data_IF_883039738474
#
_entry.id   IF_883039738474
#
_cell.length_a   1.000
_cell.length_b   1.000
_cell.length_c   1.000
_cell.angle_alpha   90.00
_cell.angle_beta   90.00
_cell.angle_gamma   90.00
#
_symmetry.space_group_name_H-M   'P 1'
#
loop_
_entity.id
_entity.type
_entity.pdbx_description
1 polymer ?
#
# COMPACT_ATOMS: atom_id res chain seq x y z
N UNK A 1 2.77 19.46 26.72
CA UNK A 1 4.29 18.95 26.48
C UNK A 1 4.57 17.40 27.07
N UNK A 2 4.16 17.50 28.24
CA UNK A 2 4.35 16.34 28.41
C UNK A 2 3.28 15.11 28.76
N UNK A 3 2.91 15.20 27.92
CA UNK A 3 1.05 14.56 27.89
C UNK A 3 1.99 12.92 26.63
N UNK A 4 2.15 13.74 25.46
CA UNK A 4 2.65 13.39 24.16
C UNK A 4 3.93 12.33 24.32
N UNK A 5 4.87 12.28 25.48
CA UNK A 5 5.95 11.50 25.35
C UNK A 5 5.53 10.12 26.55
N UNK A 6 4.53 10.39 26.97
CA UNK A 6 4.23 9.39 27.99
C UNK A 6 2.86 7.83 26.82
N UNK A 7 2.29 8.43 26.17
CA UNK A 7 1.77 7.81 24.84
C UNK A 7 2.39 7.05 24.43
N UNK A 8 3.95 7.08 23.64
CA UNK A 8 4.80 6.41 22.66
C UNK A 8 5.31 5.19 23.70
N UNK A 9 5.37 5.14 25.08
CA UNK A 9 6.32 3.62 25.62
C UNK A 9 5.07 2.72 26.05
N UNK A 10 4.23 2.77 25.32
CA UNK A 10 3.32 1.97 25.61
C UNK A 10 3.04 0.47 24.10
N UNK A 11 3.64 1.17 23.21
CA UNK A 11 3.41 0.88 21.44
C UNK A 11 4.21 -0.86 22.70
N UNK A 12 3.20 -1.95 22.32
CA UNK A 12 4.28 -2.94 22.43
C UNK A 12 3.86 -2.93 21.06
N UNK A 13 5.09 -3.44 20.13
CA UNK A 13 5.34 -4.15 18.97
C UNK A 13 5.22 -5.39 18.85
N UNK A 14 4.28 -5.71 18.67
CA UNK A 14 3.58 -7.39 18.03
C UNK A 14 4.82 -7.70 16.65
N UNK A 15 5.49 -8.90 17.59
CA UNK A 15 6.63 -8.84 16.41
C UNK A 15 5.84 -9.47 15.25
N UNK A 16 5.48 -8.95 14.03
CA UNK A 16 4.91 -9.35 12.89
C UNK A 16 5.82 -10.52 12.48
N UNK A 17 5.56 -11.35 11.92
CA UNK A 17 6.45 -12.64 11.62
C UNK A 17 7.26 -12.24 10.16
N UNK A 18 6.87 -10.87 9.53
CA UNK A 18 7.76 -10.19 8.71
C UNK A 18 8.70 -9.70 9.51
N UNK A 19 9.98 -9.82 9.96
CA UNK A 19 11.64 -9.10 10.33
C UNK A 19 11.73 -8.04 9.35
N UNK A 20 11.47 -6.90 9.92
CA UNK A 20 12.10 -5.90 8.56
C UNK A 20 13.08 -5.99 8.47
N UNK A 21 13.71 -6.30 7.08
CA UNK A 21 15.35 -6.77 6.85
C UNK A 21 16.18 -5.16 7.03
N UNK A 22 16.14 -4.10 6.59
CA UNK A 22 15.97 -2.92 6.73
C UNK A 22 16.58 -2.44 8.05
N UNK A 23 17.03 -2.64 8.97
CA UNK A 23 17.30 -1.52 10.48
C UNK A 23 17.21 -0.37 10.27
N UNK A 24 17.10 0.24 8.90
CA UNK A 24 17.58 1.85 8.74
C UNK A 24 16.17 2.20 8.14
N UNK A 25 14.86 1.44 8.31
CA UNK A 25 13.73 1.59 7.65
C UNK A 25 13.06 3.25 8.45
N UNK A 26 13.02 3.44 9.74
CA UNK A 26 12.56 4.45 10.67
C UNK A 26 13.47 5.97 9.91
N UNK A 27 14.84 5.46 9.78
CA UNK A 27 15.70 6.65 9.54
C UNK A 27 15.38 7.15 8.24
N UNK A 28 15.15 6.04 7.22
CA UNK A 28 14.77 6.28 6.13
C UNK A 28 13.40 7.11 5.98
N UNK A 29 12.33 6.87 6.59
CA UNK A 29 11.00 7.56 6.80
C UNK A 29 11.23 9.14 7.46
N UNK A 30 11.90 9.45 8.65
CA UNK A 30 12.17 10.61 8.62
C UNK A 30 13.03 11.34 7.73
N UNK A 31 14.19 11.02 7.18
CA UNK A 31 14.87 11.54 6.32
C UNK A 31 13.87 12.16 4.81
N UNK A 32 13.16 11.50 4.55
CA UNK A 32 12.15 11.32 3.15
C UNK A 32 10.98 12.56 3.81
N UNK A 33 10.37 12.38 5.09
CA UNK A 33 9.57 13.13 5.64
C UNK A 33 10.39 14.52 6.00
N UNK A 34 11.48 14.51 5.99
CA UNK A 34 12.24 16.00 5.85
C UNK A 34 12.01 16.64 5.05
N UNK A 35 12.85 15.90 3.55
CA UNK A 35 12.87 16.14 2.07
C UNK A 35 11.55 16.52 2.13
N UNK A 36 10.20 15.57 1.97
CA UNK A 36 9.09 16.26 1.30
C UNK A 36 8.90 17.60 2.17
N UNK A 37 8.93 17.88 3.94
CA UNK A 37 8.46 19.01 3.80
C UNK A 37 9.16 20.29 4.29
N UNK A 38 10.67 19.98 3.53
CA UNK A 38 11.80 21.28 2.50
C UNK A 38 11.23 21.64 1.36
N UNK A 39 10.61 20.72 0.42
CA UNK A 39 10.35 20.58 -0.66
C UNK A 39 11.01 20.36 -1.83
N UNK A 40 12.31 19.63 -1.39
CA UNK A 40 13.80 19.59 -1.88
C UNK A 40 14.28 17.87 -2.22
N UNK A 41 14.67 17.45 -3.21
CA UNK A 41 15.31 16.41 -3.93
C UNK A 41 15.68 15.71 -3.24
N UNK A 42 16.03 14.52 -3.09
CA UNK A 42 16.55 13.38 -2.30
C UNK A 42 17.18 12.52 -3.68
N UNK A 43 18.49 12.23 -3.37
CA UNK A 43 19.25 11.14 -3.95
C UNK A 43 19.90 9.60 -2.95
N UNK A 44 18.97 8.48 -3.48
CA UNK A 44 19.23 7.68 -2.73
C UNK A 44 19.96 6.40 -3.29
N UNK A 45 20.45 5.31 -2.57
CA UNK A 45 20.55 3.87 -3.05
C UNK A 45 19.00 2.80 -3.09
N UNK A 46 19.13 2.59 -4.76
CA UNK A 46 17.73 1.81 -4.40
C UNK A 46 19.01 0.13 -4.26
N UNK A 47 17.88 -0.37 -3.61
CA UNK A 47 18.34 -2.12 -3.16
C UNK A 47 17.36 -2.95 -3.81
N UNK A 48 17.71 -3.83 -3.49
CA UNK A 48 16.99 -5.15 -3.95
C UNK A 48 17.31 -6.53 -3.40
N UNK A 49 16.52 -7.84 -2.72
CA UNK A 49 17.04 -8.57 -2.09
C UNK A 49 17.04 -9.64 -3.17
N UNK A 50 18.84 -10.08 -2.88
CA UNK A 50 18.82 -11.63 -3.21
C UNK A 50 17.91 -12.75 -2.77
N UNK A 51 18.39 -14.01 -3.57
CA UNK A 51 17.99 -15.90 -2.87
C UNK A 51 18.36 -15.47 -1.73
N UNK A 52 19.48 -15.02 -1.25
CA UNK A 52 19.87 -15.27 0.24
C UNK A 52 19.43 -14.16 1.24
N UNK A 53 18.51 -13.74 1.20
CA UNK A 53 17.55 -12.11 1.63
C UNK A 53 18.36 -11.13 1.97
N UNK A 54 19.61 -11.13 1.15
CA UNK A 54 20.44 -9.85 1.55
C UNK A 54 19.99 -8.86 0.61
N UNK A 55 20.50 -7.49 1.13
CA UNK A 55 19.84 -6.23 0.40
C UNK A 55 21.00 -6.16 -0.86
N UNK A 56 20.95 -6.29 -1.68
CA UNK A 56 22.18 -5.76 -2.73
C UNK A 56 21.83 -4.59 -3.58
N UNK A 57 22.54 -3.96 -4.43
CA UNK A 57 22.46 -2.35 -4.60
C UNK A 57 22.13 -2.96 -6.17
N UNK A 58 20.79 -1.96 -6.80
CA UNK A 58 20.20 -2.13 -8.26
C UNK A 58 21.49 -1.70 -8.88
N UNK A 59 21.79 -1.78 -10.71
CA UNK A 59 22.47 -0.88 -11.09
C UNK A 59 21.83 -0.19 -11.88
N UNK A 60 20.83 0.66 -11.11
CA UNK A 60 20.24 2.12 -11.87
C UNK A 60 20.64 3.11 -10.46
N UNK A 61 21.46 2.38 -9.98
CA UNK A 61 21.89 3.16 -8.45
C UNK A 61 22.68 3.82 -8.60
N UNK A 62 23.18 5.13 -7.80
CA UNK A 62 21.93 5.80 -7.27
C UNK A 62 21.39 6.55 -8.46
N UNK A 63 20.12 6.43 -7.79
CA UNK A 63 19.24 7.62 -8.19
C UNK A 63 18.39 9.20 -7.49
N UNK A 64 18.09 9.71 -8.52
CA UNK A 64 17.81 11.19 -8.07
C UNK A 64 16.30 11.39 -7.92
N UNK A 65 15.55 12.12 -7.18
CA UNK A 65 13.72 11.59 -7.56
C UNK A 65 13.44 12.85 -6.51
N UNK A 66 12.21 13.50 -6.93
CA UNK A 66 11.68 14.40 -5.98
C UNK A 66 10.19 13.56 -5.32
N UNK A 67 10.46 13.65 -3.96
CA UNK A 67 9.31 13.16 -2.70
C UNK A 67 8.24 13.51 -2.40
N UNK A 68 7.08 13.34 -2.92
CA UNK A 68 5.64 13.76 -2.53
C UNK A 68 5.06 13.63 -1.01
N UNK A 69 5.11 12.13 -1.12
CA UNK A 69 4.27 11.75 -0.01
C UNK A 69 4.80 9.95 0.13
N UNK A 70 4.86 10.09 2.01
CA UNK A 70 5.04 8.61 2.31
C UNK A 70 3.93 7.82 2.70
N UNK A 71 3.40 6.68 2.40
CA UNK A 71 2.36 6.10 2.65
C UNK A 71 2.87 4.71 3.22
N UNK A 72 1.69 4.19 4.34
CA UNK A 72 1.85 2.95 4.30
C UNK A 72 0.48 1.96 3.75
N UNK A 73 0.90 0.82 2.83
CA UNK A 73 0.01 0.24 2.82
C UNK A 73 0.62 -1.39 2.74
N UNK A 74 -0.05 -2.35 2.56
CA UNK A 74 0.32 -3.89 2.47
C UNK A 74 1.32 -4.25 3.15
N UNK A 75 1.25 -3.37 4.76
CA UNK A 75 2.36 -3.83 5.81
C UNK A 75 3.65 -3.32 5.30
N UNK A 76 3.87 -2.35 4.20
CA UNK A 76 5.29 -2.11 3.58
C UNK A 76 5.02 -0.24 3.81
N UNK A 77 5.88 0.47 3.75
CA UNK A 77 6.38 2.27 3.39
C UNK A 77 6.85 2.20 2.30
N UNK A 78 5.63 2.81 1.56
CA UNK A 78 6.24 3.42 0.21
C UNK A 78 6.75 4.95 0.08
N UNK A 79 6.93 5.18 -0.67
CA UNK A 79 7.21 6.77 -0.99
C UNK A 79 6.99 7.01 -2.48
N UNK A 80 6.26 7.51 -2.53
CA UNK A 80 5.40 8.74 -3.88
C UNK A 80 6.54 9.35 -4.41
N UNK A 81 7.03 9.22 -5.31
CA UNK A 81 8.10 9.75 -6.08
C UNK A 81 7.82 10.19 -7.82
N UNK A 82 8.90 11.04 -8.12
CA UNK A 82 8.86 11.38 -9.95
C UNK A 82 10.81 11.43 -10.02
N UNK A 83 11.56 10.71 -10.20
CA UNK A 83 12.39 10.45 -10.83
C UNK A 83 12.93 11.44 -11.66
N UNK A 84 14.05 12.65 -11.15
CA UNK A 84 15.37 13.33 -12.26
C UNK A 84 14.81 12.74 -13.64
N UNK A 85 14.70 13.43 -14.81
CA UNK A 85 14.49 13.31 -15.81
C UNK A 85 13.10 12.37 -16.61
N UNK A 86 12.33 11.79 -15.43
CA UNK A 86 11.13 10.63 -16.05
C UNK A 86 10.02 11.69 -15.57
N UNK A 87 8.63 11.26 -16.54
CA UNK A 87 7.63 11.77 -16.72
C UNK A 87 6.76 11.24 -15.49
N UNK A 88 6.63 9.96 -15.38
CA UNK A 88 5.88 9.40 -14.47
C UNK A 88 6.03 9.33 -12.97
N UNK A 89 5.41 9.10 -12.41
CA UNK A 89 5.12 8.84 -10.97
C UNK A 89 4.99 7.43 -10.70
N UNK A 90 6.48 6.88 -9.88
CA UNK A 90 6.05 5.81 -9.28
C UNK A 90 6.36 5.45 -7.46
N UNK A 91 5.96 4.58 -7.32
CA UNK A 91 5.91 4.72 -5.72
C UNK A 91 7.13 2.73 -5.48
N UNK A 92 8.03 3.86 -4.43
CA UNK A 92 9.24 2.88 -4.05
C UNK A 92 9.01 2.53 -2.91
N UNK A 93 9.27 1.24 -1.96
CA UNK A 93 9.08 0.41 -1.24
C UNK A 93 10.31 1.35 -0.03
N UNK A 94 10.48 1.90 0.94
CA UNK A 94 11.18 2.53 1.44
C UNK A 94 12.20 1.83 2.15
N UNK A 95 11.86 0.10 2.72
CA UNK A 95 13.06 -1.11 3.06
C UNK A 95 13.58 -0.83 2.03
N UNK A 96 13.43 -0.54 0.73
CA UNK A 96 14.47 -0.80 -0.29
C UNK A 96 15.40 0.36 -0.74
N UNK A 97 15.64 0.93 0.28
CA UNK A 97 16.39 2.21 0.08
C UNK A 97 17.83 2.60 0.71
N UNK A 98 18.40 2.90 0.71
CA UNK A 98 19.87 2.99 1.55
C UNK A 98 20.18 4.15 1.30
N UNK A 99 21.21 5.06 1.77
CA UNK A 99 22.10 6.13 1.98
C UNK A 99 21.45 7.48 1.34
N UNK A 100 20.09 7.51 2.24
CA UNK A 100 19.52 9.22 1.71
C UNK A 100 20.10 10.48 1.73
N UNK A 101 20.27 11.01 0.98
CA UNK A 101 21.10 12.50 0.90
C UNK A 101 19.58 13.48 0.50
N UNK A 102 19.30 14.57 0.99
CA UNK A 102 18.84 15.29 1.34
C UNK A 102 19.60 16.42 0.09
N UNK A 103 18.88 17.35 -0.89
CA UNK A 103 19.98 17.97 -1.84
C UNK A 103 19.43 19.51 -1.88
N UNK A 104 20.25 20.23 -1.62
CA UNK A 104 19.82 21.42 -2.03
C UNK A 104 19.44 21.99 -3.38
N UNK A 105 18.28 21.45 -3.79
CA UNK A 105 17.50 21.38 -4.96
C UNK A 105 15.89 20.69 -4.86
N UNK A 106 15.14 22.36 -5.31
CA UNK A 106 13.73 22.18 -4.83
C UNK A 106 13.07 20.76 -6.35
N UNK A 107 12.06 20.68 -4.90
CA UNK A 107 11.06 19.16 -6.08
C UNK A 107 10.40 19.67 -7.70
N UNK A 108 10.37 18.78 -8.30
CA UNK A 108 10.12 19.08 -9.89
C UNK A 108 8.34 19.37 -9.22
N UNK A 109 7.83 20.06 -9.93
CA UNK A 109 6.20 20.54 -9.94
C UNK A 109 5.14 20.18 -10.45
N UNK A 110 4.64 19.25 -10.00
CA UNK A 110 3.62 18.49 -10.63
C UNK A 110 2.06 19.39 -10.82
N UNK A 111 2.34 19.45 -12.31
CA UNK A 111 1.18 20.28 -12.78
C UNK A 111 -0.58 19.79 -12.90
N UNK A 112 -1.48 20.75 -12.74
CA UNK A 112 -3.18 20.30 -12.75
C UNK A 112 -3.48 19.87 -11.79
N UNK A 113 -3.35 20.48 -10.28
CA UNK A 113 -3.96 20.43 -9.63
C UNK A 113 -3.73 19.31 -8.61
N UNK A 114 -2.28 18.50 -9.19
CA UNK A 114 -2.49 16.85 -8.24
C UNK A 114 -2.04 17.02 -7.17
N UNK A 115 -3.08 16.16 -6.25
CA UNK A 115 -2.90 16.14 -5.09
C UNK A 115 -2.59 14.46 -4.81
N UNK A 116 -0.66 14.69 -4.62
CA UNK A 116 -0.31 13.38 -4.20
C UNK A 116 -0.85 12.33 -3.19
N UNK A 117 -1.63 12.65 -2.37
CA UNK A 117 -2.35 11.71 -1.37
C UNK A 117 -3.74 10.91 -1.79
N UNK A 118 -4.21 12.08 -2.47
CA UNK A 118 -5.52 10.99 -3.23
C UNK A 118 -4.52 10.39 -4.09
N UNK A 119 -4.05 10.73 -5.16
CA UNK A 119 -3.29 10.30 -6.34
C UNK A 119 -2.23 8.38 -5.79
N UNK A 120 -2.19 8.65 -4.42
CA UNK A 120 -1.40 7.67 -3.70
C UNK A 120 -2.63 6.78 -3.51
N UNK A 121 -3.77 6.75 -2.92
CA UNK A 121 -4.92 6.30 -2.10
C UNK A 121 -5.69 5.91 -3.65
N UNK A 122 -5.60 6.03 -5.18
CA UNK A 122 -5.75 5.85 -6.18
C UNK A 122 -5.64 4.76 -6.71
N UNK A 123 -3.88 4.49 -6.79
CA UNK A 123 -2.87 4.36 -7.39
C UNK A 123 -2.30 2.66 -6.87
N UNK A 124 -2.07 3.11 -5.40
CA UNK A 124 -0.96 1.69 -4.66
C UNK A 124 -1.79 0.35 -4.62
N UNK A 125 -3.05 0.38 -4.41
CA UNK A 125 -3.52 -0.75 -4.55
C UNK A 125 -4.24 -1.31 -5.90
N UNK A 126 -4.17 -0.47 -7.25
CA UNK A 126 -5.06 -0.31 -8.44
C UNK A 126 -4.12 -1.31 -9.06
N UNK A 127 -2.46 -1.70 -9.70
CA UNK A 127 -2.18 -1.94 -10.30
C UNK A 127 -2.81 -1.57 -11.63
N UNK A 128 -2.88 -0.64 -11.86
CA UNK A 128 -4.08 -0.01 -13.06
C UNK A 128 -5.54 -0.96 -13.01
N UNK A 129 -5.58 -1.50 -11.97
CA UNK A 129 -6.95 -2.14 -12.43
C UNK A 129 -7.90 -1.04 -11.71
N UNK A 130 -9.37 -1.05 -12.46
CA UNK A 130 -10.45 -0.56 -12.06
C UNK A 130 -10.97 -1.27 -10.91
N UNK A 131 -11.70 -0.54 -10.05
CA UNK A 131 -12.90 -0.70 -9.04
C UNK A 131 -14.27 -1.54 -10.10
N UNK A 132 -14.53 -2.71 -9.62
CA UNK A 132 -15.64 -2.86 -9.92
C UNK A 132 -16.19 -3.59 -9.04
N UNK A 133 -17.53 -4.31 -8.98
CA UNK A 133 -18.66 -4.61 -8.05
C UNK A 133 -18.68 -6.04 -8.21
N UNK A 134 -18.55 -6.65 -6.99
CA UNK A 134 -18.51 -7.88 -6.96
C UNK A 134 -19.68 -8.15 -5.88
N UNK A 135 -20.12 -9.63 -6.28
CA UNK A 135 -21.39 -9.77 -5.02
C UNK A 135 -20.99 -11.33 -4.92
N UNK A 136 -21.40 -11.56 -3.35
CA UNK A 136 -20.93 -12.60 -2.73
C UNK A 136 -21.89 -12.81 -1.51
N UNK A 137 -22.06 -14.35 -1.26
CA UNK A 137 -22.63 -15.14 -0.27
C UNK A 137 -21.77 -15.97 0.47
N UNK A 138 -21.54 -14.71 1.79
CA UNK A 138 -20.66 -15.48 3.04
C UNK A 138 -21.42 -15.53 4.54
N UNK A 139 -20.85 -16.41 5.37
CA UNK A 139 -21.47 -16.16 6.39
C UNK A 139 -20.98 -14.86 7.21
N UNK A 140 -22.09 -14.28 8.31
CA UNK A 140 -22.34 -13.30 8.94
C UNK A 140 -20.86 -13.11 9.77
N UNK A 141 -19.95 -14.11 10.25
CA UNK A 141 -19.08 -14.14 10.61
C UNK A 141 -17.87 -13.28 10.11
N UNK A 142 -17.88 -13.23 8.88
CA UNK A 142 -16.84 -12.71 7.87
C UNK A 142 -17.11 -10.93 7.80
N UNK A 143 -18.31 -10.48 8.54
CA UNK A 143 -18.39 -9.07 8.27
C UNK A 143 -17.53 -7.90 8.69
N UNK A 144 -16.67 -8.57 9.67
CA UNK A 144 -15.40 -7.54 10.54
C UNK A 144 -14.75 -7.51 9.56
N UNK A 145 -14.24 -8.84 8.66
CA UNK A 145 -13.18 -8.36 8.05
C UNK A 145 -13.76 -7.92 6.89
N UNK A 146 -14.27 -8.41 6.25
CA UNK A 146 -15.16 -7.11 5.10
C UNK A 146 -14.94 -5.89 5.38
N UNK A 147 -15.23 -5.81 6.26
CA UNK A 147 -15.22 -4.18 6.60
C UNK A 147 -13.62 -3.41 7.16
N UNK A 148 -13.10 -4.47 7.58
CA UNK A 148 -11.04 -4.21 7.94
C UNK A 148 -10.87 -4.00 6.59
N UNK A 149 -10.89 -4.94 5.71
CA UNK A 149 -10.61 -5.44 4.34
C UNK A 149 -10.70 -4.00 3.37
N UNK A 150 -12.00 -4.14 3.06
CA UNK A 150 -13.21 -2.88 1.68
C UNK A 150 -13.49 -1.76 2.57
N UNK A 151 -14.01 -1.51 4.09
CA UNK A 151 -14.35 -0.39 4.36
C UNK A 151 -15.73 -0.26 3.80
N UNK A 152 -16.13 0.90 3.57
CA UNK A 152 -16.98 1.85 3.23
C UNK A 152 -17.32 1.35 1.49
N UNK A 153 -16.58 0.45 1.00
CA UNK A 153 -17.02 0.30 -0.40
C UNK A 153 -17.89 -1.00 -0.09
N UNK A 154 -17.57 -1.87 0.98
CA UNK A 154 -18.91 -2.88 1.35
C UNK A 154 -20.02 -2.62 1.97
N UNK A 155 -21.28 -3.39 1.29
CA UNK A 155 -22.49 -2.67 1.78
C UNK A 155 -22.78 -4.04 1.68
N UNK A 156 -23.83 -4.43 2.58
CA UNK A 156 -24.92 -5.62 3.08
C UNK A 156 -26.50 -5.22 2.17
N UNK A 157 -26.17 -6.68 1.21
CA UNK A 157 -27.32 -6.43 0.48
C UNK A 157 -28.71 -7.07 1.13
N UNK A 158 -28.43 -8.23 1.73
CA UNK A 158 -29.36 -9.11 2.00
C UNK A 158 -28.32 -9.80 3.25
N UNK A 159 -29.45 -9.99 4.12
CA UNK A 159 -28.39 -10.63 5.90
C UNK A 159 -30.11 -11.74 6.43
N UNK A 160 -29.77 -12.54 6.26
CA UNK A 160 -30.48 -13.94 7.36
C UNK A 160 -29.42 -14.21 8.48
N UNK A 161 -29.88 -14.77 8.97
CA UNK A 161 -29.51 -15.29 10.50
C UNK A 161 -27.98 -15.68 10.74
N UNK A 162 -27.32 -16.80 9.50
CA UNK A 162 -26.32 -17.15 9.23
C UNK A 162 -25.52 -16.65 8.34
N UNK A 163 -25.94 -16.05 7.15
CA UNK A 163 -25.47 -15.73 5.87
C UNK A 163 -25.42 -14.07 5.40
N UNK A 164 -24.85 -13.31 4.68
CA UNK A 164 -25.12 -12.21 4.51
C UNK A 164 -24.64 -12.29 2.70
N UNK A 165 -25.57 -11.14 1.77
CA UNK A 165 -25.25 -10.87 0.81
C UNK A 165 -24.41 -9.72 0.66
N UNK A 166 -23.50 -9.10 0.05
CA UNK A 166 -22.43 -8.24 0.14
C UNK A 166 -22.44 -7.96 -1.26
N UNK A 167 -22.62 -6.76 -1.53
CA UNK A 167 -21.74 -6.13 -2.81
C UNK A 167 -20.24 -5.18 -2.09
N UNK A 168 -19.27 -5.29 -3.16
CA UNK A 168 -18.28 -4.74 -2.82
C UNK A 168 -17.80 -3.87 -3.95
N UNK A 169 -17.01 -2.59 -3.55
CA UNK A 169 -16.51 -2.06 -4.99
C UNK A 169 -14.97 -2.28 -4.70
N UNK A 170 -14.06 -3.62 -5.63
CA UNK A 170 -12.85 -3.59 -5.15
C UNK A 170 -12.05 -3.54 -6.82
N UNK A 171 -10.68 -3.71 -6.85
CA UNK A 171 -10.40 -3.91 -7.41
C UNK A 171 -10.64 -5.61 -7.51
N UNK A 172 -10.00 -6.73 -9.10
CA UNK A 172 -10.20 -8.10 -9.37
C UNK A 172 -9.31 -8.23 -8.71
N UNK A 173 -7.87 -8.36 -8.74
CA UNK A 173 -6.67 -8.87 -7.68
C UNK A 173 -7.11 -9.36 -6.38
N UNK A 174 -7.54 -7.52 -5.73
CA UNK A 174 -7.67 -7.74 -4.31
C UNK A 174 -9.21 -8.53 -3.62
N UNK A 175 -9.83 -8.70 -4.71
CA UNK A 175 -11.11 -9.70 -4.51
C UNK A 175 -10.48 -10.86 -4.31
N UNK A 176 -10.13 -11.12 -5.70
CA UNK A 176 -9.58 -12.48 -5.68
C UNK A 176 -9.10 -12.98 -4.53
N UNK A 177 -8.20 -12.30 -4.16
CA UNK A 177 -7.07 -12.65 -3.19
C UNK A 177 -7.98 -12.84 -1.62
N UNK A 178 -8.83 -12.13 -1.42
CA UNK A 178 -9.83 -11.92 -0.27
C UNK A 178 -10.54 -13.67 0.01
N UNK A 179 -11.28 -13.36 -1.22
CA UNK A 179 -11.99 -14.41 -1.73
C UNK A 179 -11.15 -16.28 -1.35
N UNK A 180 -10.18 -16.05 -2.06
CA UNK A 180 -8.97 -17.53 -2.06
C UNK A 180 -8.62 -17.88 -0.69
N UNK A 181 -9.02 -16.26 0.02
CA UNK A 181 -8.28 -16.74 1.28
C UNK A 181 -9.54 -17.23 2.66
N UNK A 182 -10.96 -17.10 2.07
CA UNK A 182 -12.22 -17.47 2.58
C UNK A 182 -12.86 -18.08 1.98
N UNK A 183 -12.31 -19.52 0.77
CA UNK A 183 -13.15 -19.80 0.25
C UNK A 183 -14.24 -20.93 0.74
N UNK A 184 -14.05 -21.31 1.81
CA UNK A 184 -14.63 -22.23 2.49
C UNK A 184 -16.13 -21.85 2.77
N UNK A 185 -16.02 -20.54 3.53
CA UNK A 185 -17.29 -19.50 4.00
C UNK A 185 -18.03 -18.60 2.92
N UNK A 186 -17.43 -18.27 1.78
CA UNK A 186 -17.50 -17.69 0.82
C UNK A 186 -18.18 -18.34 -0.36
N UNK A 187 -19.20 -17.71 -0.98
CA UNK A 187 -19.66 -18.06 -2.79
C UNK A 187 -19.60 -16.62 -3.47
N UNK A 188 -18.74 -16.09 -4.72
CA UNK A 188 -18.94 -15.34 -5.41
C UNK A 188 -20.24 -15.61 -6.37
N UNK A 189 -21.00 -14.27 -6.23
CA UNK A 189 -22.51 -14.32 -6.58
C UNK A 189 -22.65 -13.30 -8.24
N UNK A 190 -21.45 -12.42 -8.17
CA UNK A 190 -21.13 -11.76 -9.32
C UNK A 190 -20.21 -10.82 -9.21
N UNK A 191 -19.91 -10.23 -10.45
CA UNK A 191 -20.61 -10.54 -11.94
C UNK A 191 -20.37 -12.09 -12.27
N UNK A 192 -20.77 -12.47 -13.39
CA UNK A 192 -20.68 -13.90 -13.71
C UNK A 192 -19.15 -14.18 -14.65
N UNK A 193 -18.10 -13.33 -15.23
CA UNK A 193 -17.02 -13.47 -15.77
C UNK A 193 -16.51 -13.48 -14.25
N UNK A 194 -16.41 -12.93 -13.12
CA UNK A 194 -15.19 -13.05 -12.22
C UNK A 194 -15.76 -14.19 -11.70
N UNK A 195 -16.79 -14.97 -11.27
CA UNK A 195 -17.53 -16.33 -10.66
C UNK A 195 -16.71 -16.89 -11.54
N UNK A 196 -16.77 -17.34 -13.02
CA UNK A 196 -15.98 -18.19 -13.55
C UNK A 196 -14.58 -18.36 -13.73
N UNK A 197 -13.99 -17.23 -13.30
CA UNK A 197 -12.28 -16.67 -12.72
C UNK A 197 -12.18 -17.22 -11.80
N UNK A 198 -13.03 -17.29 -10.53
CA UNK A 198 -12.36 -18.23 -9.07
C UNK A 198 -12.82 -19.35 -9.25
N UNK A 199 -13.42 -19.98 -10.01
CA UNK A 199 -13.76 -20.99 -10.15
C UNK A 199 -13.07 -22.28 -10.76
N UNK A 200 -11.80 -21.14 -11.97
CA UNK A 200 -11.33 -22.01 -12.43
C UNK A 200 -9.77 -21.78 -12.14
N UNK A 201 -10.08 -21.57 -10.35
CA UNK A 201 -8.16 -21.07 -9.90
C UNK A 201 -8.50 -22.11 -9.06
#
# INVERSE_FOLDING_TARGET
RIFQRRMLQKTVLVKSEREVLNKQLFYNIDALNVAINQGCKVSARMMEYGMDHELTEKQDSPIVFSPYVTLWAEGNYYILVKREGGDELEHIRVDLIKDIVILERGIDMIFGGFNPGQYAKEHIFQNGEKKERHEIECSVKLWQDIVDTFGKDAEVMRRDDNVIRVKIMSVPSAMKTWILEHIEECEVTGPKRFKEEIQRT
#
